data_IF_061557704709
#
_entry.id   IF_061557704709
#
_cell.length_a   1.000
_cell.length_b   1.000
_cell.length_c   1.000
_cell.angle_alpha   90.00
_cell.angle_beta   90.00
_cell.angle_gamma   90.00
#
_symmetry.space_group_name_H-M   'P 1'
#
loop_
_entity.id
_entity.type
_entity.pdbx_description
1 polymer ?
#
# COMPACT_ATOMS: atom_id res chain seq x y z
N UNK A 1 28.74 21.54 -18.23
CA UNK A 1 28.95 20.82 -16.91
C UNK A 1 29.80 20.53 -16.52
N UNK A 2 30.07 19.74 -15.33
CA UNK A 2 31.91 19.71 -14.92
C UNK A 2 31.49 17.84 -14.29
N UNK A 3 32.26 17.06 -14.66
CA UNK A 3 32.62 16.24 -14.15
C UNK A 3 33.80 15.69 -13.12
N UNK A 4 33.70 15.13 -12.00
CA UNK A 4 34.79 14.56 -11.07
C UNK A 4 35.12 13.68 -10.76
N UNK A 5 36.02 13.12 -10.25
CA UNK A 5 35.60 11.68 -9.72
C UNK A 5 34.97 11.21 -8.88
N UNK A 6 34.16 12.31 -7.95
CA UNK A 6 33.07 11.70 -6.88
C UNK A 6 31.92 12.81 -7.57
N UNK A 7 31.82 13.77 -8.32
CA UNK A 7 30.57 14.28 -8.50
C UNK A 7 30.30 14.78 -9.83
N UNK A 8 28.87 15.00 -9.94
CA UNK A 8 28.36 15.24 -11.27
C UNK A 8 28.04 16.52 -10.97
N UNK A 9 28.21 17.41 -11.59
CA UNK A 9 28.12 18.71 -11.44
C UNK A 9 27.32 19.97 -12.89
N UNK A 10 26.20 20.00 -12.53
CA UNK A 10 25.22 20.92 -13.42
C UNK A 10 24.72 22.22 -13.53
N UNK A 11 25.30 22.73 -14.38
CA UNK A 11 25.31 24.54 -14.90
C UNK A 11 24.64 24.89 -15.68
N UNK A 12 23.93 25.93 -15.73
CA UNK A 12 22.53 27.08 -16.44
C UNK A 12 23.33 28.27 -16.02
N UNK A 13 23.69 28.78 -17.15
CA UNK A 13 24.38 30.18 -17.84
C UNK A 13 25.38 30.42 -16.63
N UNK A 14 26.15 30.00 -16.58
CA UNK A 14 27.16 29.97 -15.60
C UNK A 14 27.12 29.49 -14.17
N UNK A 15 26.11 29.91 -13.68
CA UNK A 15 25.92 29.02 -12.24
C UNK A 15 25.45 27.57 -12.48
N UNK A 16 26.05 26.93 -10.69
CA UNK A 16 26.13 25.92 -10.56
C UNK A 16 24.21 25.21 -10.46
N UNK A 17 23.50 24.44 -10.96
CA UNK A 17 22.29 24.41 -10.89
C UNK A 17 21.70 23.08 -10.03
N UNK A 18 22.96 22.38 -9.90
CA UNK A 18 22.73 20.84 -9.71
C UNK A 18 23.72 19.91 -9.58
N UNK A 19 24.16 19.14 -8.28
CA UNK A 19 25.10 18.72 -8.24
C UNK A 19 24.84 17.06 -7.42
N UNK A 20 25.41 16.20 -8.10
CA UNK A 20 24.82 14.56 -7.68
C UNK A 20 26.10 13.66 -7.96
N UNK A 21 26.17 13.23 -6.90
CA UNK A 21 27.62 12.02 -6.18
C UNK A 21 27.38 11.09 -7.10
N UNK A 22 28.95 10.90 -7.88
CA UNK A 22 28.99 10.02 -9.00
C UNK A 22 29.04 8.35 -8.87
N UNK A 23 28.13 7.51 -8.41
CA UNK A 23 27.99 6.39 -8.43
C UNK A 23 28.58 5.22 -9.40
N UNK A 24 29.51 4.53 -9.13
CA UNK A 24 30.32 3.50 -9.90
C UNK A 24 29.72 1.94 -9.62
N UNK A 25 28.94 2.10 -8.29
CA UNK A 25 27.92 0.55 -8.65
C UNK A 25 26.84 0.82 -7.83
N UNK A 26 25.89 0.01 -7.85
CA UNK A 26 24.53 0.41 -6.91
C UNK A 26 23.29 0.55 -8.40
N UNK A 27 22.37 0.95 -7.43
CA UNK A 27 21.25 1.47 -8.18
C UNK A 27 21.34 1.98 -9.74
N UNK A 28 21.55 1.88 -11.09
CA UNK A 28 21.32 2.64 -12.11
C UNK A 28 21.23 4.24 -12.03
N UNK A 29 19.67 4.39 -11.41
CA UNK A 29 19.20 6.06 -11.42
C UNK A 29 19.07 6.39 -9.91
N UNK A 30 19.77 7.35 -9.98
CA UNK A 30 19.72 8.24 -8.54
C UNK A 30 18.80 9.56 -8.43
N UNK A 31 17.91 9.80 -7.75
CA UNK A 31 16.96 10.56 -7.59
C UNK A 31 17.46 11.62 -6.45
N UNK A 32 17.43 12.60 -6.82
CA UNK A 32 17.81 13.60 -5.30
C UNK A 32 16.84 14.23 -5.03
N UNK A 33 15.90 13.65 -3.80
CA UNK A 33 15.16 14.29 -3.30
C UNK A 33 14.35 15.61 -3.44
N UNK A 34 15.73 16.53 -3.68
CA UNK A 34 15.43 18.30 -3.64
C UNK A 34 14.84 18.37 -5.15
N UNK A 35 15.05 17.95 -6.09
CA UNK A 35 15.09 17.68 -7.74
C UNK A 35 13.61 17.26 -8.04
N UNK A 36 12.84 16.70 -7.15
CA UNK A 36 11.79 15.45 -7.69
C UNK A 36 10.40 16.92 -7.41
N UNK A 37 9.90 16.50 -8.20
CA UNK A 37 8.54 17.04 -8.41
C UNK A 37 8.14 16.98 -6.95
N UNK A 38 6.89 18.23 -6.70
CA UNK A 38 6.34 17.92 -5.21
C UNK A 38 5.43 16.88 -5.40
N UNK A 39 4.87 16.64 -6.18
CA UNK A 39 3.52 15.55 -5.92
C UNK A 39 4.18 14.31 -5.77
N UNK A 40 5.94 13.78 -6.71
CA UNK A 40 6.61 12.38 -6.11
C UNK A 40 6.83 13.04 -4.86
N UNK A 41 7.30 14.10 -4.43
CA UNK A 41 8.06 14.37 -2.94
C UNK A 41 7.03 13.42 -2.07
N UNK A 42 5.62 13.86 -2.35
CA UNK A 42 4.53 13.52 -1.16
C UNK A 42 4.23 12.33 -1.22
N UNK A 43 4.60 11.43 -2.74
CA UNK A 43 4.07 10.01 -2.67
C UNK A 43 5.55 9.75 -2.14
N UNK A 44 7.26 9.94 -1.67
CA UNK A 44 8.26 9.20 -1.31
C UNK A 44 7.81 9.41 0.14
N UNK A 45 6.65 10.15 0.80
CA UNK A 45 6.62 10.16 2.04
C UNK A 45 5.82 8.36 2.22
N UNK A 46 4.95 8.26 1.30
CA UNK A 46 4.43 7.09 1.79
C UNK A 46 5.14 5.81 0.77
N UNK A 47 5.64 4.93 2.34
CA UNK A 47 6.43 3.92 2.12
C UNK A 47 5.41 3.15 2.99
N UNK A 48 5.99 0.82 2.62
CA UNK A 48 5.15 0.08 3.38
C UNK A 48 5.40 -0.25 4.77
N UNK A 49 6.47 0.34 5.47
CA UNK A 49 6.88 0.41 6.93
C UNK A 49 5.99 1.70 7.39
N UNK A 50 5.97 3.03 6.81
CA UNK A 50 4.92 3.80 7.02
C UNK A 50 3.69 3.50 7.31
N UNK A 51 2.99 2.39 6.50
CA UNK A 51 1.30 2.02 6.57
C UNK A 51 1.44 0.59 7.86
N UNK A 52 2.62 -0.03 8.04
CA UNK A 52 2.32 -0.84 9.12
C UNK A 52 2.73 -0.37 9.90
N UNK A 53 3.36 0.29 10.65
CA UNK A 53 3.63 1.06 11.67
C UNK A 53 2.07 1.86 12.10
N UNK A 54 1.54 2.79 11.34
CA UNK A 54 -0.09 3.01 11.39
C UNK A 54 -0.78 2.23 12.22
N UNK A 55 -0.70 0.45 11.22
CA UNK A 55 -1.62 -0.12 11.34
C UNK A 55 -1.10 -0.95 12.54
N UNK A 56 -0.05 -1.23 13.29
CA UNK A 56 0.40 -1.81 14.19
C UNK A 56 0.16 -0.71 15.47
N UNK A 57 -0.61 0.49 15.71
CA UNK A 57 -0.91 1.66 16.67
C UNK A 57 -2.42 0.95 17.01
N UNK A 58 -2.84 -0.11 16.16
CA UNK A 58 -4.84 -0.56 16.34
C UNK A 58 -4.26 -1.81 16.82
N UNK A 59 -3.08 -2.47 16.58
CA UNK A 59 -2.94 -3.63 16.47
C UNK A 59 -2.60 -4.49 15.82
N UNK A 60 -2.06 -6.29 16.11
CA UNK A 60 -1.81 -7.06 15.33
C UNK A 60 -2.18 -7.58 13.85
N UNK A 61 -3.64 -7.45 14.18
CA UNK A 61 -4.21 -8.17 12.86
C UNK A 61 -4.44 -7.04 12.04
N UNK A 62 -4.60 -5.60 12.10
CA UNK A 62 -4.73 -4.62 11.34
C UNK A 62 -3.03 -4.73 10.78
N UNK A 63 -2.23 -4.18 11.51
CA UNK A 63 -1.02 -4.87 11.19
C UNK A 63 -0.70 -5.76 10.12
N UNK A 64 -1.52 -7.02 10.02
CA UNK A 64 -1.12 -8.15 9.46
C UNK A 64 -2.05 -8.18 8.27
N UNK A 65 -3.19 -7.53 8.33
CA UNK A 65 -4.15 -6.88 7.48
C UNK A 65 -3.37 -6.05 6.19
N UNK A 66 -3.02 -4.79 6.77
CA UNK A 66 -2.15 -3.72 5.77
C UNK A 66 -0.86 -4.57 5.21
N UNK A 67 -0.36 -5.58 5.60
CA UNK A 67 1.33 -6.05 5.12
C UNK A 67 0.59 -6.95 4.37
N UNK A 68 -0.94 -8.25 4.18
CA UNK A 68 -1.49 -9.04 3.05
C UNK A 68 -1.69 -8.03 2.38
N UNK A 69 -2.03 -6.90 2.03
CA UNK A 69 -2.61 -5.76 1.08
C UNK A 69 -1.77 -5.41 0.66
N UNK A 70 -0.46 -5.40 0.95
CA UNK A 70 0.83 -4.72 0.05
C UNK A 70 1.80 -6.19 0.10
N UNK A 71 1.70 -7.51 0.33
CA UNK A 71 1.98 -8.71 -0.56
C UNK A 71 1.39 -8.79 -1.50
N UNK A 72 -0.03 -8.95 -1.52
CA UNK A 72 -0.57 -9.18 -2.62
C UNK A 72 -1.00 -8.92 -3.80
N UNK A 73 0.54 -7.28 -3.83
CA UNK A 73 0.82 -6.96 -5.35
C UNK A 73 2.19 -7.22 -5.73
N UNK A 74 1.96 -6.99 -7.20
CA UNK A 74 3.23 -7.14 -7.52
C UNK A 74 4.34 -6.33 -7.28
N UNK A 75 4.09 -4.97 -7.03
CA UNK A 75 4.45 -3.88 -6.27
C UNK A 75 3.62 -3.15 -4.46
N UNK A 76 4.35 -2.94 -4.09
CA UNK A 76 3.42 -2.37 -3.02
C UNK A 76 2.92 -1.02 -3.04
N UNK A 77 4.04 0.09 -3.76
CA UNK A 77 2.77 1.23 -4.29
C UNK A 77 1.66 1.07 -4.58
N UNK A 78 1.08 -0.19 -5.40
CA UNK A 78 0.04 -0.23 -6.21
C UNK A 78 -1.30 -0.44 -4.65
N UNK A 79 -0.55 -0.72 -3.38
CA UNK A 79 -1.48 -1.36 -2.55
C UNK A 79 -2.17 -0.33 -1.65
N UNK A 80 -1.02 1.06 -1.72
CA UNK A 80 -1.24 2.13 -0.85
C UNK A 80 -2.28 3.00 -0.46
N UNK A 81 -3.00 2.90 -1.62
CA UNK A 81 -4.68 3.65 -1.53
C UNK A 81 -5.31 2.32 -1.22
N UNK A 82 -5.29 1.22 -1.34
CA UNK A 82 -6.28 -0.09 -0.23
C UNK A 82 -5.87 0.34 0.51
N UNK A 83 -4.61 0.25 1.46
CA UNK A 83 -4.17 0.41 2.84
C UNK A 83 -4.76 1.34 3.17
N UNK A 84 -4.54 2.92 2.94
CA UNK A 84 -4.90 4.17 3.16
C UNK A 84 -7.03 4.16 3.20
N UNK A 85 -7.44 3.63 2.09
CA UNK A 85 -9.05 3.18 2.31
C UNK A 85 -9.47 2.83 3.83
N UNK A 86 -8.44 1.58 3.91
CA UNK A 86 -8.92 0.37 5.23
C UNK A 86 -8.51 1.52 6.52
N UNK A 87 -7.15 2.08 6.53
CA UNK A 87 -7.35 2.67 7.89
C UNK A 87 -8.07 4.25 7.50
N UNK A 88 -8.73 4.85 6.80
CA UNK A 88 -9.61 5.54 6.57
C UNK A 88 -10.91 5.44 7.24
N UNK A 89 -11.39 4.00 6.87
CA UNK A 89 -12.87 3.03 7.25
C UNK A 89 -12.81 3.46 8.93
N UNK A 90 -11.48 3.02 9.34
CA UNK A 90 -11.36 2.41 11.02
C UNK A 90 -11.38 4.02 11.44
N UNK A 91 -11.52 4.92 10.94
CA UNK A 91 -11.41 6.06 12.00
C UNK A 91 -12.78 6.43 12.62
N UNK A 92 -12.75 6.69 14.33
CA UNK A 92 -14.15 6.86 14.66
C UNK A 92 -14.72 5.14 15.45
N UNK A 93 -14.22 4.43 14.93
CA UNK A 93 -14.52 3.34 15.20
C UNK A 93 -13.95 2.53 16.40
N UNK A 94 -14.28 1.58 17.08
CA UNK A 94 -13.41 1.39 18.45
C UNK A 94 -12.71 0.45 17.80
N UNK A 95 -11.25 0.60 18.66
CA UNK A 95 -10.20 -0.65 18.31
C UNK A 95 -10.39 -1.90 18.43
N UNK A 96 -11.18 -2.41 19.60
CA UNK A 96 -11.19 -3.92 19.40
C UNK A 96 -12.14 -4.25 18.71
N UNK A 97 -13.23 -3.33 18.31
CA UNK A 97 -14.03 -3.99 16.88
C UNK A 97 -12.99 -3.87 15.77
N UNK A 98 -11.93 -3.20 15.58
CA UNK A 98 -11.26 -2.56 14.51
C UNK A 98 -10.49 -4.22 13.86
N UNK A 99 -9.56 -4.50 15.33
CA UNK A 99 -9.08 -5.53 15.53
C UNK A 99 -9.65 -7.20 15.38
N UNK A 100 -11.05 -7.03 15.56
CA UNK A 100 -11.87 -8.46 14.92
C UNK A 100 -12.09 -8.27 13.88
N UNK A 101 -12.49 -7.11 13.42
CA UNK A 101 -12.62 -6.93 12.02
C UNK A 101 -11.41 -7.01 10.59
N UNK A 102 -10.26 -6.88 11.36
CA UNK A 102 -8.77 -7.54 11.00
C UNK A 102 -9.15 -8.40 10.98
N UNK A 103 -8.92 -9.35 11.62
CA UNK A 103 -8.89 -10.92 11.55
C UNK A 103 -9.62 -11.51 10.96
N UNK A 104 -10.86 -10.97 10.96
CA UNK A 104 -12.03 -11.97 9.96
C UNK A 104 -11.34 -11.33 8.30
N UNK A 105 -11.16 -10.12 8.26
CA UNK A 105 -10.91 -10.14 6.99
C UNK A 105 -9.19 -10.97 6.76
N UNK A 106 -8.26 -11.31 7.44
CA UNK A 106 -7.36 -11.77 7.09
C UNK A 106 -7.86 -13.44 7.21
N UNK A 107 -8.78 -14.08 7.72
CA UNK A 107 -9.22 -15.32 7.74
C UNK A 107 -10.39 -15.73 6.57
N UNK A 108 -10.63 -14.17 5.69
CA UNK A 108 -11.19 -14.58 4.68
C UNK A 108 -10.76 -14.01 3.12
N UNK A 109 -9.46 -13.71 3.25
CA UNK A 109 -8.70 -13.13 2.51
C UNK A 109 -9.30 -11.91 2.12
N UNK A 110 -10.13 -11.15 2.67
CA UNK A 110 -10.81 -10.23 1.94
C UNK A 110 -9.62 -9.00 2.19
N UNK A 111 -8.96 -8.11 1.11
CA UNK A 111 -7.73 -7.19 1.01
C UNK A 111 -8.31 -5.97 0.02
N UNK A 112 -9.52 -6.03 0.54
CA UNK A 112 -10.29 -4.60 -0.10
C UNK A 112 -11.06 -3.96 0.60
N UNK A 113 -11.43 -2.50 -0.04
CA UNK A 113 -11.70 -1.54 1.05
C UNK A 113 -13.34 -1.61 0.83
N UNK A 114 -13.72 -2.40 0.15
CA UNK A 114 -15.10 -2.80 0.21
C UNK A 114 -15.43 -4.01 0.85
N UNK A 115 -14.91 -4.93 0.54
CA UNK A 115 -14.99 -6.03 1.77
C UNK A 115 -14.68 -5.81 3.24
N UNK A 116 -13.94 -4.84 3.67
CA UNK A 116 -13.75 -4.08 5.13
C UNK A 116 -14.65 -3.30 5.16
N UNK A 117 -15.35 -2.65 4.56
CA UNK A 117 -16.74 -1.47 4.85
C UNK A 117 -17.91 -2.77 5.56
N UNK A 118 -17.88 -3.55 4.16
CA UNK A 118 -18.78 -5.00 4.35
C UNK A 118 -18.58 -5.42 5.86
N UNK A 119 -17.85 -5.97 6.26
CA UNK A 119 -17.37 -6.50 7.62
C UNK A 119 -17.47 -5.10 8.53
N UNK A 120 -17.25 -3.98 8.11
CA UNK A 120 -17.73 -2.83 9.65
C UNK A 120 -19.36 -2.53 9.87
N UNK A 121 -19.80 -2.68 8.38
CA UNK A 121 -21.86 -3.11 8.91
C UNK A 121 -22.35 -3.90 9.63
N UNK A 122 -21.81 -5.42 9.04
CA UNK A 122 -22.25 -6.33 9.43
C UNK A 122 -22.34 -6.28 11.00
N UNK A 123 -23.40 -5.84 11.74
CA UNK A 123 -23.14 -6.24 13.56
C UNK A 123 -23.26 -7.36 13.46
N UNK A 124 -22.34 -7.72 14.64
CA UNK A 124 -22.43 -9.30 15.11
C UNK A 124 -23.50 -10.42 15.92
N UNK A 125 -24.18 -10.74 14.61
CA UNK A 125 -25.24 -11.74 15.08
C UNK A 125 -24.16 -12.97 14.60
N UNK A 126 -24.34 -13.63 15.85
CA UNK A 126 -23.23 -14.72 17.12
C UNK A 126 -22.57 -15.25 16.34
N UNK A 127 -20.83 -15.02 17.19
CA UNK A 127 -20.14 -16.08 16.74
C UNK A 127 -20.73 -17.47 16.88
N UNK A 128 -20.74 -18.39 16.29
CA UNK A 128 -20.65 -19.73 16.35
C UNK A 128 -19.39 -20.67 16.08
N UNK A 129 -18.37 -21.15 16.55
CA UNK A 129 -17.45 -21.69 16.17
C UNK A 129 -17.68 -22.99 15.15
N UNK A 130 -17.37 -23.06 14.09
CA UNK A 130 -17.18 -24.59 13.15
C UNK A 130 -18.31 -23.93 12.26
N UNK A 131 -18.14 -24.03 11.13
CA UNK A 131 -17.80 -24.63 9.73
C UNK A 131 -16.92 -24.78 8.51
N UNK A 132 -16.65 -25.36 8.16
CA UNK A 132 -15.72 -26.02 6.97
C UNK A 132 -16.90 -25.75 5.79
N UNK A 133 -16.99 -24.17 5.17
CA UNK A 133 -17.64 -24.07 4.10
C UNK A 133 -17.30 -22.82 3.11
N UNK A 134 -16.68 -23.75 1.95
CA UNK A 134 -16.41 -23.67 0.83
C UNK A 134 -16.20 -21.78 0.34
N UNK A 135 -14.58 -22.03 -0.38
CA UNK A 135 -14.25 -21.06 -1.36
C UNK A 135 -15.59 -21.14 -2.14
N UNK A 136 -15.83 -20.11 -2.44
CA UNK A 136 -16.20 -19.15 -3.67
C UNK A 136 -15.59 -18.12 -4.02
N UNK A 137 -14.63 -18.57 -4.84
CA UNK A 137 -14.31 -17.24 -5.41
C UNK A 137 -14.82 -16.61 -6.37
N UNK A 138 -14.99 -15.13 -6.08
CA UNK A 138 -15.95 -14.00 -6.46
C UNK A 138 -16.83 -14.48 -7.77
N UNK A 139 -18.08 -13.90 -7.75
CA UNK A 139 -18.69 -13.79 -8.69
C UNK A 139 -18.40 -12.71 -9.15
N UNK A 140 -17.80 -12.47 -9.77
CA UNK A 140 -17.04 -10.73 -10.54
C UNK A 140 -18.39 -10.66 -11.48
N UNK A 141 -19.03 -9.91 -11.72
CA UNK A 141 -20.39 -9.34 -12.96
C UNK A 141 -19.57 -8.44 -13.88
N UNK A 142 -17.99 -8.01 -13.89
CA UNK A 142 -17.27 -7.44 -14.76
C UNK A 142 -16.01 -8.23 -15.14
N UNK A 143 -15.86 -9.74 -15.13
CA UNK A 143 -15.04 -10.59 -15.89
C UNK A 143 -15.82 -11.02 -17.01
N UNK A 144 -15.04 -10.13 -18.28
CA UNK A 144 -15.44 -10.73 -19.86
C UNK A 144 -14.91 -11.53 -19.78
N UNK A 145 -15.50 -13.11 -20.50
CA UNK A 145 -14.67 -14.35 -20.70
C UNK A 145 -14.04 -14.54 -21.91
N UNK A 146 -12.80 -14.96 -22.22
CA UNK A 146 -12.00 -15.18 -23.27
C UNK A 146 -12.88 -15.50 -24.32
N UNK A 147 -14.13 -15.04 -25.04
CA UNK A 147 -14.70 -15.18 -26.05
C UNK A 147 -14.83 -13.81 -26.65
N UNK A 148 -14.41 -12.77 -25.86
CA UNK A 148 -14.03 -11.02 -26.41
C UNK A 148 -13.10 -10.71 -27.81
N UNK A 149 -12.21 -11.64 -28.23
CA UNK A 149 -11.47 -11.56 -28.95
C UNK A 149 -11.26 -12.54 -29.81
N UNK A 150 -12.05 -12.26 -30.82
CA UNK A 150 -12.41 -12.46 -32.51
C UNK A 150 -11.59 -11.92 -33.50
#
# INVERSE_FOLDING_TARGET
MRVTARTVEIFHRGQRVGAHQRRYMGARHGTVPEHMPSSHRRYAEWSPDRFRRWAAKIGPNTEGLIVAVLASRPHPEQGFRTCLGILRSYRGVDPARVEAVSARALELGALNCKSIASLLTQKRDRAAPGDGGQVSLFDHANVRGPGYYH
#
